data_IF_083438739363
#
_entry.id   IF_083438739363
#
_cell.length_a   1.000
_cell.length_b   1.000
_cell.length_c   1.000
_cell.angle_alpha   90.00
_cell.angle_beta   90.00
_cell.angle_gamma   90.00
#
_symmetry.space_group_name_H-M   'P 1'
#
loop_
_entity.id
_entity.type
_entity.pdbx_description
1 polymer ?
#
# COMPACT_ATOMS: atom_id res chain seq x y z
N UNK A 1 -29.68 -5.60 30.90
CA UNK A 1 -29.17 -5.21 29.90
C UNK A 1 -27.52 -5.06 30.18
N UNK A 2 -26.69 -5.11 30.85
CA UNK A 2 -25.10 -5.13 30.92
C UNK A 2 -24.72 -6.46 30.18
N UNK A 3 -25.01 -6.97 29.26
CA UNK A 3 -24.74 -8.65 28.85
C UNK A 3 -25.07 -8.08 27.38
N UNK A 4 -25.37 -7.17 27.06
CA UNK A 4 -26.11 -6.79 26.02
C UNK A 4 -25.07 -6.19 25.37
N UNK A 5 -23.92 -5.24 26.67
CA UNK A 5 -23.42 -3.85 26.34
C UNK A 5 -21.87 -4.69 25.97
N UNK A 6 -21.68 -6.07 26.95
CA UNK A 6 -20.36 -6.35 27.20
C UNK A 6 -20.21 -6.82 25.75
N UNK A 7 -21.28 -7.80 25.56
CA UNK A 7 -20.91 -8.22 23.78
C UNK A 7 -20.79 -7.49 22.78
N UNK A 8 -21.34 -6.08 22.86
CA UNK A 8 -21.07 -5.00 22.04
C UNK A 8 -19.33 -4.35 21.82
N UNK A 9 -19.16 -4.11 22.85
CA UNK A 9 -17.60 -3.84 23.52
C UNK A 9 -16.68 -5.03 23.05
N UNK A 10 -16.96 -6.36 23.35
CA UNK A 10 -16.08 -7.63 22.77
C UNK A 10 -16.59 -7.72 21.26
N UNK A 11 -17.49 -7.67 20.61
CA UNK A 11 -17.28 -7.33 19.13
C UNK A 11 -16.34 -6.69 18.60
N UNK A 12 -17.13 -4.90 19.31
CA UNK A 12 -15.73 -4.19 18.77
C UNK A 12 -14.53 -3.84 18.49
N UNK A 13 -13.93 -4.75 20.42
CA UNK A 13 -12.32 -4.71 19.93
C UNK A 13 -12.24 -6.13 18.86
N UNK A 14 -12.50 -7.18 18.95
CA UNK A 14 -12.51 -7.97 18.08
C UNK A 14 -11.88 -7.33 16.09
N UNK A 15 -13.29 -6.66 15.87
CA UNK A 15 -13.08 -6.05 14.59
C UNK A 15 -11.51 -4.94 15.01
N UNK A 16 -11.55 -4.30 15.91
CA UNK A 16 -10.57 -3.22 16.14
C UNK A 16 -8.87 -4.09 15.93
N UNK A 17 -8.96 -5.28 16.82
CA UNK A 17 -7.31 -6.18 16.92
C UNK A 17 -7.52 -6.94 15.39
N UNK A 18 -8.53 -7.25 14.73
CA UNK A 18 -8.66 -7.87 13.24
C UNK A 18 -7.97 -6.65 12.42
N UNK A 19 -8.50 -5.29 12.32
CA UNK A 19 -8.49 -4.79 11.52
C UNK A 19 -6.95 -4.25 11.55
N UNK A 20 -6.01 -3.42 12.90
CA UNK A 20 -5.26 -3.56 13.02
C UNK A 20 -3.76 -5.19 12.67
N UNK A 21 -4.11 -5.54 12.76
CA UNK A 21 -3.30 -7.03 12.34
C UNK A 21 -3.16 -7.07 10.99
N UNK A 22 -4.47 -6.94 10.25
CA UNK A 22 -4.25 -7.41 8.25
C UNK A 22 -3.51 -6.13 8.02
N UNK A 23 -3.95 -4.82 8.66
CA UNK A 23 -3.12 -3.35 8.35
C UNK A 23 -1.58 -3.58 8.28
N UNK A 24 -1.05 -4.56 9.09
CA UNK A 24 -0.04 -4.53 9.14
C UNK A 24 0.67 -5.75 8.51
N UNK A 25 -0.18 -6.88 8.56
CA UNK A 25 0.04 -7.42 7.24
C UNK A 25 0.86 -6.73 5.75
N UNK A 26 -0.57 -5.86 5.42
CA UNK A 26 -0.42 -5.46 3.87
C UNK A 26 0.92 -4.42 4.05
N UNK A 27 1.16 -3.95 5.34
CA UNK A 27 2.11 -2.74 5.43
C UNK A 27 3.38 -3.41 5.25
N UNK A 28 3.74 -4.45 6.06
CA UNK A 28 4.86 -5.43 5.72
C UNK A 28 5.47 -5.95 4.73
N UNK A 29 4.04 -6.39 3.88
CA UNK A 29 4.38 -6.78 2.23
C UNK A 29 5.01 -5.69 1.72
N UNK A 30 4.40 -4.75 1.52
CA UNK A 30 4.29 -3.35 0.92
C UNK A 30 6.16 -2.89 1.09
N UNK A 31 6.48 -3.04 2.41
CA UNK A 31 8.05 -2.63 3.04
C UNK A 31 8.84 -3.59 2.45
N UNK A 32 8.47 -4.80 2.36
CA UNK A 32 9.59 -5.78 1.60
C UNK A 32 9.86 -6.00 0.17
N UNK A 33 8.72 -5.24 -0.13
CA UNK A 33 8.40 -5.39 -1.55
C UNK A 33 9.52 -3.99 -2.17
N UNK A 34 9.11 -3.17 -1.56
CA UNK A 34 9.76 -1.60 -1.82
C UNK A 34 11.10 -1.71 -1.04
N UNK A 35 11.48 -2.50 -0.41
CA UNK A 35 13.13 -3.04 0.03
C UNK A 35 14.00 -3.25 -1.08
N UNK A 36 13.35 -4.74 -1.42
CA UNK A 36 14.06 -5.15 -2.50
C UNK A 36 13.88 -4.65 -4.07
N UNK A 37 13.09 -3.81 -4.18
CA UNK A 37 13.13 -3.01 -5.10
C UNK A 37 13.61 -1.83 -5.42
N UNK A 38 13.89 -1.38 -4.42
CA UNK A 38 15.55 -0.17 -3.70
C UNK A 38 16.65 -0.89 -4.53
N UNK A 39 16.78 -2.05 -3.66
CA UNK A 39 18.28 -3.18 -3.59
C UNK A 39 18.92 -3.50 -5.28
N UNK A 40 17.40 -3.74 -5.92
CA UNK A 40 17.96 -4.05 -7.30
C UNK A 40 17.52 -3.03 -8.45
N UNK A 41 17.15 -1.78 -8.60
CA UNK A 41 17.36 -1.10 -9.46
C UNK A 41 18.33 0.14 -9.43
N UNK A 42 18.49 0.90 -8.24
CA UNK A 42 19.95 1.60 -7.92
C UNK A 42 19.29 2.50 -8.46
N UNK A 43 18.42 3.24 -9.25
CA UNK A 43 18.00 4.37 -9.44
C UNK A 43 18.88 5.67 -8.79
N UNK A 44 19.15 6.40 -8.87
CA UNK A 44 19.59 7.88 -8.28
C UNK A 44 18.48 8.83 -8.21
N UNK A 45 18.44 9.37 -6.97
CA UNK A 45 17.66 10.53 -6.74
C UNK A 45 17.91 11.98 -7.15
N UNK A 46 16.67 12.70 -7.20
CA UNK A 46 17.09 14.48 -8.11
C UNK A 46 18.17 14.81 -6.93
N UNK A 47 18.63 15.08 -5.93
CA UNK A 47 19.21 15.36 -5.21
C UNK A 47 20.89 14.39 -5.25
N UNK A 48 20.97 13.69 -5.81
CA UNK A 48 22.31 12.36 -5.89
C UNK A 48 23.43 13.21 -6.08
N UNK A 49 23.05 14.09 -7.12
CA UNK A 49 24.68 15.20 -7.80
C UNK A 49 25.04 16.31 -6.45
N UNK A 50 24.07 16.77 -5.56
CA UNK A 50 24.91 17.64 -4.65
C UNK A 50 24.97 16.74 -3.51
N UNK A 51 24.93 15.59 -3.26
CA UNK A 51 25.74 14.65 -1.78
C UNK A 51 26.80 14.13 -2.71
N UNK A 52 27.27 13.73 -3.84
CA UNK A 52 28.19 13.07 -4.39
C UNK A 52 29.57 14.05 -4.42
N UNK A 53 29.12 15.49 -4.83
CA UNK A 53 30.12 16.48 -4.50
C UNK A 53 31.31 16.43 -5.17
N UNK A 54 31.36 16.15 -6.78
CA UNK A 54 32.38 16.18 -7.65
C UNK A 54 32.50 17.37 -7.87
N UNK A 55 33.87 18.18 -8.27
CA UNK A 55 34.12 19.16 -9.14
C UNK A 55 34.29 18.21 -10.39
N UNK A 56 33.01 19.24 -10.52
CA UNK A 56 32.70 18.94 -12.45
C UNK A 56 33.46 19.35 -13.23
N UNK A 57 34.53 18.47 -13.50
CA UNK A 57 35.35 18.61 -14.92
C UNK A 57 33.94 18.14 -15.81
N UNK A 58 33.29 18.68 -16.21
CA UNK A 58 32.73 18.91 -17.85
C UNK A 58 33.79 18.56 -18.40
N UNK A 59 33.40 17.01 -18.97
CA UNK A 59 34.26 17.04 -19.77
C UNK A 59 34.41 17.73 -21.46
N UNK A 60 34.99 18.26 -21.81
CA UNK A 60 34.80 18.99 -23.00
C UNK A 60 34.04 18.59 -24.09
N UNK A 61 33.37 16.89 -24.09
CA UNK A 61 32.88 16.83 -25.32
C UNK A 61 31.59 16.85 -24.31
N UNK A 62 30.65 17.02 -25.21
CA UNK A 62 29.20 17.13 -25.52
C UNK A 62 28.90 15.88 -25.99
N UNK A 63 28.96 14.77 -25.33
CA UNK A 63 28.56 13.18 -25.11
C UNK A 63 27.38 13.27 -24.93
N UNK A 64 26.12 12.77 -25.42
CA UNK A 64 24.82 12.73 -25.01
C UNK A 64 24.96 11.58 -23.95
N UNK A 65 25.77 10.63 -23.52
CA UNK A 65 25.90 9.40 -23.13
C UNK A 65 25.40 9.66 -21.43
N UNK A 66 24.74 8.91 -21.16
CA UNK A 66 24.20 8.76 -19.47
C UNK A 66 24.59 7.91 -18.88
N UNK A 67 25.63 8.56 -18.36
CA UNK A 67 26.70 8.57 -17.54
C UNK A 67 26.26 7.38 -15.87
N UNK A 68 26.43 6.38 -16.05
CA UNK A 68 26.25 5.41 -15.32
C UNK A 68 26.68 6.06 -14.05
N UNK A 69 25.80 5.81 -12.60
CA UNK A 69 26.03 6.23 -11.20
C UNK A 69 27.26 5.94 -10.89
N UNK A 70 27.54 4.52 -11.60
CA UNK A 70 29.13 4.34 -11.05
C UNK A 70 29.87 4.81 -11.31
N UNK A 71 30.08 5.51 -12.32
CA UNK A 71 31.44 6.33 -12.91
C UNK A 71 31.79 7.53 -12.04
N UNK A 72 30.79 7.95 -11.34
CA UNK A 72 30.81 9.38 -10.57
C UNK A 72 32.54 9.32 -9.54
N UNK A 73 33.13 9.39 -9.13
CA UNK A 73 33.96 9.91 -8.28
C UNK A 73 33.86 10.90 -7.24
N UNK A 74 32.63 10.55 -6.26
CA UNK A 74 32.35 10.86 -5.29
C UNK A 74 33.30 11.31 -4.38
N UNK A 75 33.39 13.14 -3.76
CA UNK A 75 34.11 13.36 -2.95
C UNK A 75 33.03 13.47 -1.12
N UNK A 76 31.62 13.71 -1.29
CA UNK A 76 30.71 13.15 -0.35
C UNK A 76 30.81 12.37 0.56
N UNK A 77 30.00 12.02 1.95
CA UNK A 77 30.36 11.21 2.64
C UNK A 77 29.23 9.84 2.25
N UNK A 78 30.24 8.67 1.93
CA UNK A 78 29.85 7.87 1.44
C UNK A 78 28.20 7.23 1.51
N UNK A 79 27.82 7.62 3.15
CA UNK A 79 26.90 7.12 3.74
C UNK A 79 25.45 7.82 2.87
N UNK A 80 25.54 9.06 2.82
CA UNK A 80 24.44 10.11 1.81
C UNK A 80 24.86 9.43 0.34
N UNK A 81 25.63 9.43 0.03
CA UNK A 81 25.60 8.88 -1.42
C UNK A 81 25.24 7.38 -1.75
N UNK A 82 25.36 6.57 -1.30
CA UNK A 82 24.63 5.22 -1.32
C UNK A 82 22.84 5.28 -0.88
N UNK A 83 22.65 5.90 0.41
CA UNK A 83 21.32 6.46 0.51
C UNK A 83 20.82 7.43 -0.63
N UNK A 84 21.21 7.88 -1.50
CA UNK A 84 20.95 8.74 -2.82
C UNK A 84 20.99 7.78 -4.24
N UNK A 85 22.02 6.63 -4.04
CA UNK A 85 21.36 5.76 -5.14
C UNK A 85 20.12 5.07 -4.72
N UNK A 86 19.35 5.20 -3.81
CA UNK A 86 18.16 4.28 -3.92
C UNK A 86 16.59 5.02 -4.60
N UNK A 87 16.32 5.33 -5.44
CA UNK A 87 15.59 6.41 -5.31
C UNK A 87 13.87 5.21 -5.83
N UNK A 88 14.09 4.18 -6.38
CA UNK A 88 13.27 3.55 -6.71
C UNK A 88 12.15 2.14 -5.79
N UNK A 89 11.08 2.06 -5.83
CA UNK A 89 9.81 3.36 -5.47
C UNK A 89 9.71 3.87 -4.54
N UNK A 90 8.97 5.16 -4.27
CA UNK A 90 8.79 5.33 -2.32
C UNK A 90 8.11 5.07 -1.55
N UNK A 91 9.09 4.61 -0.29
CA UNK A 91 8.63 3.77 0.67
C UNK A 91 7.64 4.27 1.28
N UNK A 92 7.35 6.12 1.06
CA UNK A 92 6.46 6.95 1.74
C UNK A 92 5.08 6.64 1.25
N UNK A 93 4.91 6.69 -0.28
CA UNK A 93 4.01 6.66 -1.08
C UNK A 93 3.60 5.37 -1.31
N UNK A 94 4.28 4.24 -0.99
CA UNK A 94 3.72 2.77 -1.05
C UNK A 94 3.03 2.32 -0.05
N UNK A 95 3.67 2.72 1.54
CA UNK A 95 3.43 2.32 2.54
C UNK A 95 1.90 2.98 2.87
N UNK A 96 2.23 4.51 2.78
CA UNK A 96 0.56 5.25 3.02
C UNK A 96 -0.88 5.25 2.14
N UNK A 97 -0.43 5.15 1.02
CA UNK A 97 -1.34 3.81 -0.05
C UNK A 97 -2.01 2.74 0.31
N UNK A 98 -1.08 1.64 0.53
CA UNK A 98 -1.37 0.38 1.32
C UNK A 98 -2.10 0.61 2.14
N UNK A 99 -2.06 1.23 3.79
CA UNK A 99 -2.43 1.87 4.17
C UNK A 99 -4.29 2.27 4.24
N UNK A 100 -4.36 3.13 3.93
CA UNK A 100 -4.79 3.92 3.48
C UNK A 100 -5.93 3.21 2.37
N UNK A 101 -5.52 2.33 1.96
CA UNK A 101 -6.13 1.43 0.74
C UNK A 101 -7.04 0.68 1.35
N UNK A 102 -6.10 -0.32 2.44
CA UNK A 102 -6.74 -1.47 3.06
C UNK A 102 -7.81 -0.64 4.37
N UNK A 103 -7.26 0.67 4.90
CA UNK A 103 -9.00 1.18 5.80
C UNK A 103 -9.97 1.43 4.83
N UNK A 104 -9.89 1.88 3.47
CA UNK A 104 -11.22 2.35 3.07
C UNK A 104 -11.95 0.78 2.34
N UNK A 105 -11.43 0.08 2.15
CA UNK A 105 -11.79 -1.09 1.96
C UNK A 105 -12.71 -1.87 3.16
N UNK A 106 -11.76 -1.78 4.68
CA UNK A 106 -12.42 -1.85 5.76
C UNK A 106 -14.04 -1.68 5.68
N UNK A 107 -13.50 -0.40 5.76
CA UNK A 107 -14.58 0.69 6.14
C UNK A 107 -16.12 0.12 5.25
N UNK A 108 -15.79 -0.19 3.81
CA UNK A 108 -16.71 -0.53 2.88
C UNK A 108 -17.50 -1.64 3.23
N UNK A 109 -16.69 -2.86 3.92
CA UNK A 109 -17.34 -4.50 4.06
C UNK A 109 -17.38 -4.08 5.26
N UNK A 110 -17.11 -3.12 6.21
CA UNK A 110 -17.45 -3.87 7.75
C UNK A 110 -18.76 -2.68 8.33
N UNK A 111 -18.55 -1.53 7.40
CA UNK A 111 -19.40 -0.78 8.36
C UNK A 111 -21.10 -0.54 7.87
N UNK A 112 -22.10 -1.11 8.97
CA UNK A 112 -23.45 -0.94 8.33
C UNK A 112 -23.54 0.37 7.86
N UNK A 113 -24.66 0.12 7.19
CA UNK A 113 -25.65 1.62 6.17
C UNK A 113 -26.36 1.84 7.26
N UNK A 114 -26.87 1.35 7.88
CA UNK A 114 -27.84 1.51 9.67
C UNK A 114 -26.72 2.70 10.44
N UNK A 115 -25.58 2.54 10.89
CA UNK A 115 -24.79 3.38 11.91
C UNK A 115 -24.59 4.54 11.40
N UNK A 116 -23.91 4.46 9.66
CA UNK A 116 -23.76 5.83 9.34
C UNK A 116 -24.45 6.58 8.46
N UNK A 117 -24.75 7.58 8.04
CA UNK A 117 -25.51 8.05 6.71
C UNK A 117 -24.69 8.03 5.67
N UNK A 118 -25.86 7.52 4.49
CA UNK A 118 -25.02 7.02 3.44
C UNK A 118 -23.83 7.98 2.82
N UNK A 119 -23.87 9.18 3.22
CA UNK A 119 -22.20 9.81 2.78
C UNK A 119 -21.80 10.28 3.45
N UNK A 120 -21.91 9.74 4.99
CA UNK A 120 -20.67 9.57 5.61
C UNK A 120 -19.50 8.89 5.34
N UNK A 121 -19.77 7.83 5.01
CA UNK A 121 -19.15 6.43 4.71
C UNK A 121 -18.17 6.85 3.59
N UNK A 122 -18.56 7.05 2.27
CA UNK A 122 -17.77 7.61 1.53
C UNK A 122 -17.29 9.23 1.55
N UNK A 123 -17.60 9.79 2.17
CA UNK A 123 -16.89 10.93 2.58
C UNK A 123 -15.78 10.63 3.41
N UNK A 124 -15.76 9.93 4.56
CA UNK A 124 -14.43 9.04 5.50
C UNK A 124 -13.33 8.67 4.53
N UNK A 125 -13.85 7.79 3.47
CA UNK A 125 -13.30 6.85 2.71
C UNK A 125 -12.28 7.98 1.71
N UNK A 126 -12.73 9.00 1.11
CA UNK A 126 -12.94 9.89 0.64
C UNK A 126 -11.04 10.59 1.26
N UNK A 127 -11.42 11.42 2.26
CA UNK A 127 -10.27 11.68 3.77
C UNK A 127 -9.42 11.15 3.59
N UNK A 128 -9.60 9.45 4.24
CA UNK A 128 -8.39 8.42 4.40
C UNK A 128 -7.41 8.22 3.06
N UNK A 129 -7.98 8.32 2.03
CA UNK A 129 -7.50 8.03 0.70
C UNK A 129 -6.59 9.58 -0.14
N UNK A 130 -7.10 10.74 0.32
CA UNK A 130 -6.85 11.76 -0.15
C UNK A 130 -5.49 12.23 1.04
N UNK A 131 -6.01 11.66 1.87
CA UNK A 131 -4.35 12.15 2.65
C UNK A 131 -3.04 10.81 2.50
N UNK A 132 -3.43 9.81 2.36
CA UNK A 132 -2.52 8.86 1.85
C UNK A 132 -2.12 9.74 0.63
N UNK A 133 -2.57 9.58 -0.50
CA UNK A 133 -2.23 10.84 -1.77
C UNK A 133 -1.52 12.07 -1.46
N UNK A 134 -1.39 12.78 -0.29
CA UNK A 134 -1.33 14.34 0.34
C UNK A 134 0.60 13.76 0.85
N UNK A 135 0.33 12.77 1.41
CA UNK A 135 1.75 12.25 1.78
C UNK A 135 2.62 12.05 0.52
N UNK A 136 1.86 11.14 -0.82
CA UNK A 136 2.60 10.64 -1.59
C UNK A 136 3.23 11.70 -2.29
N UNK A 137 2.12 13.27 -2.86
CA UNK A 137 2.48 14.18 -2.87
C UNK A 137 3.14 14.64 -2.62
N UNK A 138 3.71 15.23 -0.87
CA UNK A 138 4.46 15.77 -0.38
C UNK A 138 6.16 15.68 -0.90
N UNK A 139 6.42 14.10 -1.50
CA UNK A 139 7.56 13.40 -2.03
C UNK A 139 7.94 14.08 -3.35
N UNK A 140 6.69 14.29 -4.15
CA UNK A 140 7.18 15.58 -5.57
C UNK A 140 7.80 16.66 -5.33
N UNK A 141 7.42 17.08 -4.02
CA UNK A 141 7.16 18.87 -3.71
C UNK A 141 8.89 18.76 -3.45
N UNK A 142 8.52 18.10 -1.98
CA UNK A 142 9.78 18.16 -1.66
C UNK A 142 11.53 17.61 -2.13
N UNK A 143 11.11 17.71 -3.72
CA UNK A 143 11.68 16.92 -4.88
C UNK A 143 13.25 15.76 -4.44
N UNK A 144 12.50 14.93 -3.32
CA UNK A 144 13.07 13.46 -3.02
C UNK A 144 13.02 12.66 -3.85
N UNK A 145 12.13 12.39 -4.76
CA UNK A 145 11.69 11.34 -5.96
C UNK A 145 11.07 12.07 -7.07
N UNK A 146 11.20 11.42 -7.78
CA UNK A 146 10.73 11.48 -9.33
C UNK A 146 9.41 11.14 -9.20
N UNK A 147 8.66 11.95 -9.83
CA UNK A 147 6.80 11.94 -9.83
C UNK A 147 6.90 10.46 -10.30
N UNK A 148 7.49 9.99 -11.37
CA UNK A 148 7.17 8.30 -11.68
C UNK A 148 7.39 7.69 -10.71
N UNK A 149 8.32 7.40 -9.81
CA UNK A 149 8.96 6.72 -8.31
C UNK A 149 7.79 6.68 -7.76
N UNK A 150 7.23 7.91 -7.47
CA UNK A 150 5.91 8.08 -6.61
C UNK A 150 4.69 7.49 -7.36
N UNK A 151 4.43 7.56 -8.45
CA UNK A 151 3.56 6.83 -9.13
C UNK A 151 3.52 5.17 -9.07
N UNK A 152 4.58 4.93 -9.26
CA UNK A 152 4.92 3.07 -9.01
C UNK A 152 4.03 3.28 -7.46
N UNK A 153 4.91 3.76 -6.77
CA UNK A 153 4.66 3.29 -5.64
C UNK A 153 3.19 3.57 -4.57
N UNK A 154 2.29 4.47 -5.60
CA UNK A 154 1.11 4.66 -5.64
C UNK A 154 0.21 3.18 -5.51
N UNK A 155 0.49 3.08 -7.02
CA UNK A 155 0.50 1.46 -7.59
C UNK A 155 0.09 0.95 -7.14
N UNK A 156 1.42 0.35 -6.93
CA UNK A 156 1.81 -0.91 -5.88
C UNK A 156 1.39 -0.90 -4.32
N UNK A 157 0.76 0.41 -3.38
CA UNK A 157 0.73 0.11 -2.77
C UNK A 157 -1.37 -0.21 -2.70
N UNK A 158 -1.69 0.27 -3.56
CA UNK A 158 -3.22 -0.31 -3.97
C UNK A 158 -3.33 -1.40 -4.34
N UNK A 159 -2.47 -2.06 -5.21
CA UNK A 159 -2.87 -3.37 -5.73
C UNK A 159 -2.16 -4.81 -4.03
N UNK A 160 -1.52 -4.27 -3.34
CA UNK A 160 -0.78 -4.82 -2.31
C UNK A 160 -2.18 -5.24 -1.69
N UNK A 161 -2.66 -4.05 -0.85
CA UNK A 161 -3.68 -3.61 0.16
C UNK A 161 -4.80 -4.20 -0.36
N UNK A 162 -5.47 -4.18 -1.80
CA UNK A 162 -6.12 -4.69 -2.23
C UNK A 162 -6.43 -6.92 -2.29
N UNK A 163 -4.87 -6.91 -2.60
CA UNK A 163 -4.54 -8.30 -2.46
C UNK A 163 -5.28 -8.79 -0.64
N UNK A 164 -3.92 -8.36 0.17
CA UNK A 164 -4.39 -8.42 1.33
C UNK A 164 -6.20 -8.29 1.56
N UNK A 165 -6.83 -7.39 1.24
CA UNK A 165 -8.16 -7.45 1.77
C UNK A 165 -8.55 -8.79 0.78
N UNK A 166 -8.72 -9.13 0.22
CA UNK A 166 -9.13 -9.84 -0.76
C UNK A 166 -8.89 -11.22 -0.53
N UNK A 167 -7.27 -11.91 -0.53
CA UNK A 167 -7.21 -12.86 -0.24
C UNK A 167 -6.64 -13.54 1.35
N UNK A 168 -5.99 -12.91 2.29
CA UNK A 168 -6.01 -12.69 3.55
C UNK A 168 -7.05 -12.65 4.49
N UNK A 169 -7.61 -11.10 4.44
CA UNK A 169 -8.40 -10.94 5.03
C UNK A 169 -10.00 -11.30 4.80
N UNK A 170 -9.99 -12.03 3.68
CA UNK A 170 -11.42 -12.57 2.94
C UNK A 170 -12.48 -11.45 2.83
N UNK A 171 -12.27 -10.45 3.14
CA UNK A 171 -13.29 -8.72 3.72
C UNK A 171 -14.30 -8.88 3.27
N UNK A 172 -14.82 -9.28 1.71
CA UNK A 172 -15.94 -9.28 0.95
C UNK A 172 -16.54 -11.22 0.73
N UNK A 173 -15.86 -11.94 1.49
CA UNK A 173 -16.68 -13.51 1.51
C UNK A 173 -17.64 -13.62 2.30
N UNK A 174 -18.35 -13.74 1.75
CA UNK A 174 -19.93 -14.43 2.44
C UNK A 174 -19.59 -15.14 3.82
N UNK A 175 -20.41 -14.79 5.05
CA UNK A 175 -19.88 -15.94 6.30
C UNK A 175 -19.98 -16.96 6.08
N UNK A 176 -19.08 -17.74 6.61
CA UNK A 176 -18.98 -19.22 6.40
C UNK A 176 -19.82 -20.60 5.99
N UNK A 177 -21.17 -20.03 7.15
CA UNK A 177 -22.30 -20.77 7.14
C UNK A 177 -23.45 -20.33 6.38
N UNK A 178 -23.10 -18.88 5.58
CA UNK A 178 -24.05 -18.73 4.48
C UNK A 178 -22.82 -19.46 2.86
N UNK A 179 -21.99 -19.68 2.77
CA UNK A 179 -21.15 -20.71 1.92
C UNK A 179 -21.87 -22.37 2.10
N UNK A 180 -21.64 -22.73 3.29
CA UNK A 180 -22.29 -24.29 3.57
C UNK A 180 -23.34 -24.37 2.91
N UNK A 181 -24.40 -23.68 3.24
CA UNK A 181 -25.69 -23.56 3.33
C UNK A 181 -25.93 -24.03 1.48
N UNK A 182 -25.25 -22.70 1.14
CA UNK A 182 -25.17 -22.82 -0.79
C UNK A 182 -24.92 -23.79 -1.15
N UNK A 183 -23.47 -24.58 -0.30
CA UNK A 183 -23.34 -25.59 -0.76
C UNK A 183 -24.06 -26.71 -0.65
N UNK A 184 -24.79 -26.81 0.25
CA UNK A 184 -25.36 -28.14 0.66
C UNK A 184 -26.41 -28.37 0.17
N UNK A 185 -27.45 -27.05 -0.54
CA UNK A 185 -28.68 -26.53 -1.01
C UNK A 185 -27.58 -27.10 -2.77
N UNK A 186 -26.73 -26.82 -3.34
CA UNK A 186 -26.45 -26.71 -5.01
C UNK A 186 -26.22 -28.80 -4.52
N UNK A 187 -25.86 -29.41 -3.96
CA UNK A 187 -25.91 -30.68 -3.66
C UNK A 187 -27.02 -31.49 -4.08
N UNK A 188 -28.06 -30.85 -3.25
CA UNK A 188 -29.38 -31.45 -2.96
C UNK A 188 -29.94 -31.38 -4.07
N UNK A 189 -29.82 -30.25 -4.95
CA UNK A 189 -30.18 -29.83 -6.15
C UNK A 189 -29.78 -30.89 -7.05
N UNK A 190 -28.46 -31.01 -6.80
CA UNK A 190 -27.79 -31.72 -8.38
C UNK A 190 -28.27 -33.45 -8.31
N UNK A 191 -28.39 -33.85 -6.73
CA UNK A 191 -29.27 -35.32 -6.34
C UNK A 191 -30.44 -35.44 -7.03
N UNK A 192 -31.18 -34.71 -7.03
CA UNK A 192 -32.71 -34.45 -7.63
C UNK A 192 -32.58 -34.53 -9.18
N UNK A 193 -31.55 -34.03 -9.57
CA UNK A 193 -31.46 -34.51 -11.50
C UNK A 193 -31.07 -35.24 -11.73
N UNK A 194 -30.05 -36.32 -11.02
CA UNK A 194 -29.47 -37.24 -11.31
C UNK A 194 -30.79 -38.68 -11.16
N UNK A 195 -31.88 -38.48 -10.53
CA UNK A 195 -32.68 -39.46 -9.73
C UNK A 195 -34.00 -39.90 -10.86
N UNK A 196 -34.30 -38.84 -11.99
CA UNK A 196 -35.36 -39.09 -12.93
C UNK A 196 -34.37 -39.25 -14.22
#
# INVERSE_FOLDING_TARGET
MAERGYNKITRLAIRIVVFFGYCQVAIVLTWGLTTVTKFSIGRPRPYFLWMCNSTYTCASNYSTEYVSSDKYECQGNPLFVQEARLSFFSGHSSLSLASATYAVLYLQARMPPKLFSRLLTPFIQFILFASGLFVAYSRVVDHNHHPTDVLCGVFVGIVVASLVAKYVARLFDPPTEVALIKSTRSNSFSNELEVV
#
